data_IF_116713508207
#
_entry.id   IF_116713508207
#
_cell.length_a   1.000
_cell.length_b   1.000
_cell.length_c   1.000
_cell.angle_alpha   90.00
_cell.angle_beta   90.00
_cell.angle_gamma   90.00
#
_symmetry.space_group_name_H-M   'P 1'
#
loop_
_entity.id
_entity.type
_entity.pdbx_description
1 polymer ?
#
# COMPACT_ATOMS: atom_id res chain seq x y z
N UNK A 1 13.45 1.37 -23.66
CA UNK A 1 11.96 0.70 -23.47
C UNK A 1 11.70 1.63 -22.10
N UNK A 2 10.51 1.98 -21.94
CA UNK A 2 9.99 3.29 -21.05
C UNK A 2 9.08 1.66 -20.19
N UNK A 3 10.15 1.51 -18.93
CA UNK A 3 8.81 0.21 -18.35
C UNK A 3 7.43 0.89 -18.22
N UNK A 4 6.55 0.64 -18.30
CA UNK A 4 5.38 0.95 -17.81
C UNK A 4 4.90 0.28 -17.06
N UNK A 5 4.77 0.32 -15.87
CA UNK A 5 4.42 -0.14 -14.48
C UNK A 5 3.05 -0.07 -14.45
N UNK A 6 2.12 0.60 -15.25
CA UNK A 6 0.18 0.87 -14.87
C UNK A 6 0.11 -0.03 -16.81
N UNK A 7 -0.73 -1.02 -15.85
CA UNK A 7 -1.89 -1.93 -16.68
C UNK A 7 -3.22 -1.36 -16.21
N UNK A 8 -4.37 -1.52 -17.68
CA UNK A 8 -5.29 -0.91 -16.81
C UNK A 8 -5.90 -2.57 -16.65
N UNK A 9 -6.46 -2.47 -15.20
CA UNK A 9 -7.15 -3.44 -14.46
C UNK A 9 -8.62 -2.75 -13.90
N UNK A 10 -9.69 -3.37 -14.19
CA UNK A 10 -10.62 -2.93 -13.85
C UNK A 10 -10.89 -3.98 -12.58
N UNK A 11 -10.87 -3.28 -11.39
CA UNK A 11 -11.62 -4.17 -10.23
C UNK A 11 -13.25 -4.58 -9.80
N UNK A 12 -13.25 -5.21 -9.60
CA UNK A 12 -14.78 -6.18 -9.43
C UNK A 12 -15.33 -5.17 -8.16
N UNK A 13 -14.59 -5.15 -7.12
CA UNK A 13 -14.85 -4.37 -5.48
C UNK A 13 -14.51 -3.04 -5.91
N UNK A 14 -15.21 -1.89 -5.14
CA UNK A 14 -15.04 -0.43 -5.64
C UNK A 14 -14.16 -0.53 -4.36
N UNK A 15 -14.37 -1.20 -3.12
CA UNK A 15 -13.16 -1.16 -1.85
C UNK A 15 -11.78 -1.46 -2.38
N UNK A 16 -11.40 -2.59 -3.32
CA UNK A 16 -10.63 -2.78 -3.20
C UNK A 16 -10.06 -1.90 -4.60
N UNK A 17 -10.21 -1.37 -5.36
CA UNK A 17 -10.23 -0.17 -6.15
C UNK A 17 -9.14 1.29 -5.50
N UNK A 18 -10.38 1.42 -4.47
CA UNK A 18 -9.89 2.41 -3.14
C UNK A 18 -8.37 2.02 -2.68
N UNK A 19 -8.37 0.89 -2.59
CA UNK A 19 -7.23 0.34 -1.46
C UNK A 19 -5.93 0.51 -2.12
N UNK A 20 -6.10 0.02 -3.76
CA UNK A 20 -4.98 0.09 -5.30
C UNK A 20 -4.72 1.47 -5.34
N UNK A 21 -5.39 2.31 -5.28
CA UNK A 21 -5.40 3.96 -5.70
C UNK A 21 -4.40 4.62 -4.65
N UNK A 22 -4.85 3.96 -3.27
CA UNK A 22 -3.82 4.87 -2.20
C UNK A 22 -2.66 4.25 -1.95
N UNK A 23 -2.57 3.13 -2.38
CA UNK A 23 -1.24 1.99 -2.39
C UNK A 23 -0.07 2.24 -3.76
N UNK A 24 -1.33 2.99 -5.14
CA UNK A 24 -0.33 3.08 -6.04
C UNK A 24 0.24 4.77 -5.51
N UNK A 25 -0.72 5.31 -5.05
CA UNK A 25 -0.44 6.60 -5.10
C UNK A 25 0.76 6.81 -4.12
N UNK A 26 0.77 6.25 -2.64
CA UNK A 26 1.97 6.13 -2.16
C UNK A 26 3.50 5.78 -2.79
N UNK A 27 3.40 4.62 -3.22
CA UNK A 27 4.39 3.91 -3.94
C UNK A 27 4.92 4.63 -4.67
N UNK A 28 4.30 5.92 -5.74
CA UNK A 28 4.62 6.92 -6.73
C UNK A 28 5.31 7.85 -5.90
N UNK A 29 5.13 8.54 -4.69
CA UNK A 29 5.63 9.42 -4.26
C UNK A 29 6.89 9.34 -3.54
N UNK A 30 6.49 7.66 -2.78
CA UNK A 30 7.59 6.82 -2.09
C UNK A 30 9.13 7.36 -3.01
N UNK A 31 9.00 6.65 -4.41
CA UNK A 31 10.12 6.57 -5.54
C UNK A 31 10.30 7.76 -5.94
N UNK A 32 9.45 9.04 -6.07
CA UNK A 32 10.01 10.50 -6.03
C UNK A 32 11.20 11.01 -4.79
N UNK A 33 10.59 11.04 -3.72
CA UNK A 33 11.31 11.08 -2.95
C UNK A 33 12.61 10.29 -2.61
N UNK A 34 12.43 9.10 -2.59
CA UNK A 34 13.91 8.17 -3.14
C UNK A 34 14.64 8.50 -4.02
N UNK A 35 14.30 8.95 -5.30
CA UNK A 35 14.87 9.56 -6.12
C UNK A 35 15.30 11.58 -6.22
N UNK A 36 14.84 12.26 -5.04
CA UNK A 36 15.60 13.29 -5.06
C UNK A 36 16.42 13.06 -3.85
N UNK A 37 16.30 12.30 -3.11
CA UNK A 37 17.12 12.11 -2.25
C UNK A 37 18.46 11.51 -2.83
N UNK A 38 18.53 10.45 -4.03
CA UNK A 38 19.38 9.95 -4.42
C UNK A 38 20.37 11.14 -4.68
N UNK A 39 21.84 11.70 -3.90
CA UNK A 39 22.74 12.67 -4.83
C UNK A 39 23.05 12.20 -5.71
N UNK A 40 22.75 13.12 -6.62
CA UNK A 40 23.14 12.99 -7.98
C UNK A 40 24.88 13.26 -8.22
N UNK A 41 25.42 13.37 -7.55
CA UNK A 41 27.13 13.39 -7.68
C UNK A 41 28.03 11.73 -7.16
N UNK A 42 26.99 10.97 -7.04
CA UNK A 42 27.61 9.31 -6.90
C UNK A 42 26.60 8.75 -7.97
N UNK A 43 27.59 9.10 -9.43
CA UNK A 43 26.51 8.11 -10.46
C UNK A 43 27.23 6.37 -10.64
N UNK A 44 28.24 6.36 -9.71
CA UNK A 44 28.57 5.10 -9.44
C UNK A 44 27.93 4.24 -8.63
N UNK A 45 27.30 4.68 -7.71
CA UNK A 45 26.81 3.99 -7.01
C UNK A 45 25.40 2.81 -7.87
N UNK A 46 25.69 1.83 -7.25
CA UNK A 46 24.88 0.55 -7.53
C UNK A 46 23.30 0.44 -6.96
N UNK A 47 22.71 1.08 -8.02
CA UNK A 47 21.12 1.21 -7.35
C UNK A 47 20.66 0.17 -6.48
N UNK A 48 21.20 -0.94 -6.28
CA UNK A 48 20.93 -2.20 -5.77
C UNK A 48 21.78 -2.22 -4.70
N UNK A 49 22.48 -1.65 -3.48
CA UNK A 49 22.76 -1.64 -2.75
C UNK A 49 22.30 -0.75 -2.07
N UNK A 50 21.48 -1.87 -1.16
CA UNK A 50 20.60 -1.09 0.40
C UNK A 50 21.77 -1.08 1.36
N UNK A 51 21.93 0.35 1.52
CA UNK A 51 22.93 0.32 2.95
C UNK A 51 21.87 0.45 4.35
N UNK A 52 21.71 -0.47 5.03
CA UNK A 52 20.89 -0.64 5.92
C UNK A 52 21.29 0.21 7.45
N UNK A 53 22.45 0.94 7.30
CA UNK A 53 22.83 2.13 7.88
C UNK A 53 22.32 3.53 7.32
N UNK A 54 22.02 3.69 6.26
CA UNK A 54 21.69 5.02 5.91
C UNK A 54 20.20 5.28 6.78
N UNK A 55 20.19 6.76 7.17
CA UNK A 55 19.12 7.14 8.03
C UNK A 55 17.78 7.16 7.10
N UNK A 56 17.74 7.62 5.68
CA UNK A 56 17.61 8.39 4.86
C UNK A 56 16.63 6.65 4.60
N UNK A 57 17.11 5.78 4.42
CA UNK A 57 16.33 4.21 3.92
C UNK A 57 16.08 3.76 4.96
N UNK A 58 16.36 3.93 6.12
CA UNK A 58 15.62 3.20 7.77
C UNK A 58 14.07 4.05 7.75
N UNK A 59 14.38 5.24 7.59
CA UNK A 59 13.34 6.24 7.50
C UNK A 59 12.33 5.88 6.82
N UNK A 60 12.46 5.66 5.12
CA UNK A 60 11.79 5.62 4.30
C UNK A 60 10.46 3.99 4.40
N UNK A 61 11.68 2.93 5.07
CA UNK A 61 11.20 1.50 5.29
C UNK A 61 9.74 2.08 6.28
N UNK A 62 10.63 2.44 7.41
CA UNK A 62 9.69 2.41 8.09
C UNK A 62 8.02 3.30 7.70
N UNK A 63 8.28 4.13 7.25
CA UNK A 63 6.75 4.50 6.62
C UNK A 63 5.91 3.98 5.07
N UNK A 64 6.73 2.97 5.09
CA UNK A 64 6.43 2.12 3.67
C UNK A 64 5.49 0.74 4.62
N UNK A 65 6.10 0.86 5.78
CA UNK A 65 5.65 -0.68 6.24
C UNK A 65 4.56 0.04 7.29
N UNK A 66 4.41 1.13 7.95
CA UNK A 66 3.54 1.88 8.42
C UNK A 66 2.42 2.49 8.01
N UNK A 67 2.38 2.65 6.59
CA UNK A 67 1.37 3.12 5.90
C UNK A 67 0.61 1.52 5.23
N UNK A 68 1.16 0.70 4.60
CA UNK A 68 0.94 -0.47 4.70
C UNK A 68 0.36 -1.49 5.23
N UNK A 69 0.45 -1.35 6.51
CA UNK A 69 0.16 -2.06 8.17
C UNK A 69 -1.57 -1.32 8.33
N UNK A 70 -1.03 0.10 8.47
CA UNK A 70 -2.56 0.96 8.53
C UNK A 70 -3.50 0.85 7.12
N UNK A 71 -3.10 0.82 5.90
CA UNK A 71 -4.17 0.90 5.36
C UNK A 71 -4.68 -0.51 4.97
N UNK A 72 -3.93 -1.79 5.61
CA UNK A 72 -4.30 -3.24 5.46
C UNK A 72 -5.78 -2.95 6.70
N UNK A 73 -5.09 -2.82 7.66
CA UNK A 73 -5.82 -2.69 9.21
C UNK A 73 -6.93 -2.11 8.94
N UNK A 74 -7.17 -0.81 8.44
CA UNK A 74 -8.23 0.22 8.04
C UNK A 74 -9.24 -0.84 7.07
N UNK A 75 -8.70 -1.65 6.29
CA UNK A 75 -9.45 -2.30 5.13
C UNK A 75 -10.37 -3.43 5.83
N UNK A 76 -9.59 -4.19 6.15
CA UNK A 76 -10.09 -5.82 7.43
C UNK A 76 -11.44 -5.21 8.62
N UNK A 77 -10.93 -3.91 8.80
CA UNK A 77 -11.92 -3.56 9.85
C UNK A 77 -13.09 -2.79 9.54
N UNK A 78 -13.08 -1.88 8.05
CA UNK A 78 -14.39 -1.63 7.49
C UNK A 78 -15.26 -2.92 7.16
N UNK A 79 -14.48 -4.45 6.51
CA UNK A 79 -15.66 -5.26 6.04
C UNK A 79 -16.50 -6.16 7.42
N UNK A 80 -15.23 -6.03 8.71
CA UNK A 80 -15.55 -6.59 9.92
C UNK A 80 -17.36 -6.14 10.61
N UNK A 81 -17.33 -4.92 9.76
CA UNK A 81 -18.44 -3.47 10.83
C UNK A 81 -19.93 -4.10 9.17
N UNK A 82 -19.33 -4.74 8.33
CA UNK A 82 -20.58 -4.46 7.07
C UNK A 82 -21.11 -5.91 7.39
N UNK A 83 -21.33 -6.80 7.76
CA UNK A 83 -21.96 -8.20 8.01
C UNK A 83 -23.54 -7.34 8.43
N UNK A 84 -24.62 -7.64 8.37
CA UNK A 84 -25.75 -7.68 8.58
C UNK A 84 -25.86 -8.71 9.46
N UNK A 85 -25.90 -7.98 11.03
CA UNK A 85 -26.60 -8.92 12.22
C UNK A 85 -27.67 -10.04 11.58
N UNK A 86 -27.25 -11.13 11.21
CA UNK A 86 -28.01 -12.36 11.30
C UNK A 86 -29.07 -12.04 11.85
N UNK A 87 -30.28 -11.90 11.56
CA UNK A 87 -31.77 -11.74 12.31
C UNK A 87 -32.02 -13.45 13.00
N UNK A 88 -31.83 -13.74 13.84
CA UNK A 88 -32.10 -14.85 15.09
C UNK A 88 -33.95 -15.51 14.06
N UNK A 89 -33.75 -16.24 13.18
CA UNK A 89 -35.15 -17.07 12.66
C UNK A 89 -35.68 -17.15 13.78
N UNK A 90 -37.21 -17.27 13.97
CA UNK A 90 -38.73 -17.24 15.17
C UNK A 90 -38.43 -19.04 15.14
N UNK A 91 -37.77 -19.22 16.38
CA UNK A 91 -38.40 -21.16 16.31
C UNK A 91 -39.79 -21.13 16.37
N UNK A 92 -40.56 -21.64 15.53
CA UNK A 92 -41.83 -21.93 15.60
C UNK A 92 -41.60 -23.30 16.13
N UNK A 93 -42.44 -23.13 17.17
CA UNK A 93 -43.04 -24.35 18.40
C UNK A 93 -44.34 -25.05 17.31
N UNK A 94 -43.75 -26.54 17.44
CA UNK A 94 -45.12 -27.25 17.16
C UNK A 94 -45.96 -27.65 17.97
#
# INVERSE_FOLDING_TARGET
SEIMYECDYEFKEKSVEVLSEDINTFCIQSLKEIFDNRDTKNSNFDSCVYDENDLFSRQMNKKLIEHFENSLSAFENREENALPQSHKAPKVFL
#
